data_IF_570224235655
#
_entry.id   IF_570224235655
#
_cell.length_a   1.000
_cell.length_b   1.000
_cell.length_c   1.000
_cell.angle_alpha   90.00
_cell.angle_beta   90.00
_cell.angle_gamma   90.00
#
_symmetry.space_group_name_H-M   'P 1'
#
loop_
_entity.id
_entity.type
_entity.pdbx_description
1 polymer ?
#
# COMPACT_ATOMS: atom_id res chain seq x y z
N UNK A 1 -56.63 -25.72 -27.58
CA UNK A 1 -56.30 -24.92 -26.25
C UNK A 1 -55.50 -25.47 -25.32
N UNK A 2 -53.85 -25.46 -25.25
CA UNK A 2 -53.18 -26.13 -23.77
C UNK A 2 -52.31 -24.22 -23.61
N UNK A 3 -52.80 -23.95 -22.01
CA UNK A 3 -51.56 -23.26 -21.45
C UNK A 3 -50.58 -23.61 -21.51
N UNK A 4 -49.76 -23.15 -21.84
CA UNK A 4 -48.12 -23.49 -21.16
C UNK A 4 -47.63 -22.33 -20.32
N UNK A 5 -47.14 -23.05 -19.03
CA UNK A 5 -47.45 -21.79 -17.76
C UNK A 5 -45.66 -22.03 -17.57
N UNK A 6 -45.01 -20.90 -18.50
CA UNK A 6 -43.44 -20.44 -18.21
C UNK A 6 -43.22 -20.33 -16.41
N UNK A 7 -42.66 -21.47 -15.63
CA UNK A 7 -42.28 -21.27 -14.50
C UNK A 7 -40.84 -20.67 -14.49
N UNK A 8 -40.75 -18.91 -14.63
CA UNK A 8 -39.77 -18.35 -14.39
C UNK A 8 -38.89 -18.34 -13.22
N UNK A 9 -37.74 -19.22 -12.86
CA UNK A 9 -36.98 -19.66 -11.90
C UNK A 9 -36.06 -18.45 -11.75
N UNK A 10 -36.17 -17.39 -10.97
CA UNK A 10 -35.10 -16.33 -10.48
C UNK A 10 -33.73 -17.34 -9.93
N UNK A 11 -32.72 -17.20 -9.96
CA UNK A 11 -31.83 -17.68 -9.22
C UNK A 11 -31.26 -16.59 -9.00
N UNK A 12 -31.93 -16.63 -7.43
CA UNK A 12 -30.86 -15.23 -6.55
C UNK A 12 -29.46 -15.51 -6.27
N UNK A 13 -28.81 -15.54 -6.54
CA UNK A 13 -26.91 -15.21 -6.37
C UNK A 13 -27.44 -14.28 -5.13
N UNK A 14 -27.17 -14.73 -4.43
CA UNK A 14 -26.84 -14.39 -2.65
C UNK A 14 -25.17 -14.38 -2.41
N UNK A 15 -24.81 -12.83 -3.04
CA UNK A 15 -23.62 -12.94 -2.97
C UNK A 15 -23.05 -12.09 -1.01
N UNK A 16 -22.79 -13.19 -0.56
CA UNK A 16 -22.74 -13.18 0.73
C UNK A 16 -20.86 -12.12 0.68
N UNK A 17 -21.19 -10.78 0.72
CA UNK A 17 -19.94 -9.81 1.29
C UNK A 17 -19.36 -10.64 2.02
N UNK A 18 -18.22 -10.50 2.19
CA UNK A 18 -17.21 -11.68 3.51
C UNK A 18 -17.02 -9.79 4.36
N UNK A 19 -17.60 -9.78 5.63
CA UNK A 19 -17.15 -8.53 6.32
C UNK A 19 -15.92 -8.54 6.38
N UNK A 20 -15.16 -7.25 6.25
CA UNK A 20 -14.24 -6.69 6.56
C UNK A 20 -14.34 -6.44 8.21
N UNK A 21 -13.31 -6.61 9.15
CA UNK A 21 -13.45 -6.28 10.47
C UNK A 21 -11.39 -6.62 10.89
N UNK A 22 -11.77 -5.79 12.14
CA UNK A 22 -10.38 -5.24 12.65
C UNK A 22 -10.28 -5.94 13.83
N UNK A 23 -9.66 -6.74 14.26
CA UNK A 23 -9.45 -7.24 16.04
C UNK A 23 -8.28 -6.43 16.11
N UNK A 24 -8.15 -6.09 17.48
CA UNK A 24 -7.65 -5.28 18.54
C UNK A 24 -7.08 -6.56 19.33
N UNK A 25 -5.70 -7.19 19.58
CA UNK A 25 -5.14 -7.71 20.54
C UNK A 25 -4.26 -7.31 21.43
N UNK A 26 -4.12 -5.70 21.38
CA UNK A 26 -3.77 -5.12 22.72
C UNK A 26 -2.01 -5.28 22.23
N UNK A 27 -1.92 -5.07 23.71
CA UNK A 27 -0.18 -5.00 24.21
C UNK A 27 0.52 -6.64 24.31
N UNK A 28 1.34 -7.28 23.54
CA UNK A 28 2.06 -8.47 23.81
C UNK A 28 3.40 -8.61 24.50
N UNK A 29 4.00 -8.46 25.14
CA UNK A 29 3.53 -8.31 26.71
C UNK A 29 2.35 -7.05 27.15
N UNK A 30 1.43 -7.48 28.17
CA UNK A 30 0.56 -6.72 28.48
C UNK A 30 1.28 -5.65 29.90
N UNK A 31 2.43 -6.01 29.94
CA UNK A 31 3.44 -5.84 31.33
C UNK A 31 4.94 -6.10 30.73
N UNK A 32 5.60 -4.47 31.08
CA UNK A 32 6.87 -5.03 30.66
C UNK A 32 7.90 -4.25 31.74
N UNK A 33 9.30 -3.98 31.81
CA UNK A 33 9.98 -3.22 32.49
C UNK A 33 10.14 -2.31 31.97
N UNK A 34 10.85 -1.13 32.44
CA UNK A 34 11.30 0.14 31.97
C UNK A 34 12.38 0.02 30.65
N UNK A 35 12.72 0.02 29.50
CA UNK A 35 13.64 0.15 28.57
C UNK A 35 13.06 -1.53 27.58
N UNK A 36 12.23 -2.19 28.57
CA UNK A 36 12.22 -3.76 28.09
C UNK A 36 10.66 -3.12 26.33
N UNK A 37 10.69 -4.19 25.86
CA UNK A 37 9.55 -3.93 24.32
C UNK A 37 8.59 -4.70 24.41
N UNK A 38 7.27 -3.92 23.70
CA UNK A 38 5.83 -4.49 23.91
C UNK A 38 5.69 -4.67 22.83
N UNK A 39 4.77 -5.59 22.16
CA UNK A 39 4.49 -5.35 20.53
C UNK A 39 2.53 -4.86 20.84
N UNK A 40 2.37 -3.61 20.31
CA UNK A 40 1.00 -3.45 20.23
C UNK A 40 0.38 -3.65 18.43
N UNK A 41 -0.76 -5.09 18.46
CA UNK A 41 -0.99 -5.86 17.28
C UNK A 41 -2.13 -5.52 16.61
N UNK A 42 -2.53 -5.03 15.88
CA UNK A 42 -3.49 -4.86 15.00
C UNK A 42 -3.60 -6.04 13.67
N UNK A 43 -4.65 -6.61 13.93
CA UNK A 43 -5.44 -7.64 12.66
C UNK A 43 -6.36 -6.82 12.13
N UNK A 44 -6.69 -7.12 10.26
CA UNK A 44 -7.08 -6.59 9.75
C UNK A 44 -7.45 -7.83 9.12
N UNK A 45 -9.01 -8.30 8.94
CA UNK A 45 -9.62 -9.90 8.14
C UNK A 45 -10.30 -9.18 6.92
N UNK A 46 -10.04 -9.70 6.16
CA UNK A 46 -10.52 -10.17 4.85
C UNK A 46 -10.26 -8.56 4.09
N UNK A 47 -9.52 -7.54 4.38
CA UNK A 47 -8.62 -5.84 4.50
C UNK A 47 -7.43 -5.99 3.25
N UNK A 48 -7.35 -6.31 2.06
CA UNK A 48 -6.41 -6.44 1.48
C UNK A 48 -5.64 -4.93 0.90
N UNK A 49 -4.49 -4.44 1.60
CA UNK A 49 -3.63 -3.14 1.43
C UNK A 49 -3.81 -2.35 2.56
N UNK A 50 -4.54 -2.84 3.64
CA UNK A 50 -4.34 -2.15 4.74
C UNK A 50 -3.36 -2.03 5.63
N UNK A 51 -3.55 -0.54 5.51
CA UNK A 51 -1.73 0.12 6.49
C UNK A 51 -2.00 1.05 7.11
N UNK A 52 -1.47 1.21 8.59
CA UNK A 52 -1.29 2.29 9.75
C UNK A 52 -0.37 2.97 9.40
N UNK A 53 -0.37 4.31 9.52
CA UNK A 53 0.87 5.25 9.99
C UNK A 53 1.48 5.20 11.01
N UNK A 54 2.56 4.75 11.75
CA UNK A 54 2.85 5.34 13.12
C UNK A 54 2.15 6.62 13.96
N UNK A 55 2.21 7.70 12.73
CA UNK A 55 1.94 9.08 13.38
C UNK A 55 0.16 8.98 13.53
N UNK A 56 -0.44 7.74 13.01
CA UNK A 56 -1.68 7.80 12.76
C UNK A 56 -2.34 7.32 14.87
N UNK A 57 -1.45 6.83 14.85
CA UNK A 57 -1.47 6.14 16.33
C UNK A 57 -1.66 6.95 17.35
N UNK A 58 -2.82 7.20 18.14
CA UNK A 58 -2.57 8.08 19.00
C UNK A 58 -1.90 7.89 20.79
N UNK A 59 -0.47 7.69 20.45
CA UNK A 59 0.40 7.42 21.37
C UNK A 59 0.52 8.44 22.43
N UNK A 60 0.67 7.69 23.74
CA UNK A 60 0.48 8.98 25.24
C UNK A 60 1.91 8.90 25.38
N UNK A 61 1.87 10.27 25.88
CA UNK A 61 3.56 10.79 25.95
C UNK A 61 4.13 10.00 27.04
N UNK A 62 5.43 9.54 26.78
CA UNK A 62 6.23 8.52 27.37
C UNK A 62 6.55 7.29 26.78
N UNK A 63 5.38 6.81 26.19
CA UNK A 63 5.68 5.45 25.15
C UNK A 63 6.33 5.51 23.44
N UNK A 64 6.53 5.35 23.11
CA UNK A 64 7.39 5.27 21.78
C UNK A 64 7.22 4.40 20.89
N UNK A 65 7.36 4.43 19.53
CA UNK A 65 7.34 3.68 18.27
C UNK A 65 8.50 3.46 18.25
N UNK A 66 8.99 2.13 18.26
CA UNK A 66 10.60 1.65 17.99
C UNK A 66 10.60 0.80 16.59
N UNK A 67 9.50 0.32 15.85
CA UNK A 67 9.74 -0.21 15.16
C UNK A 67 8.19 -0.66 14.77
N UNK A 68 8.29 -0.76 13.15
CA UNK A 68 6.68 -1.31 12.94
C UNK A 68 7.14 -2.80 11.56
N UNK A 69 6.16 -3.73 11.84
CA UNK A 69 6.41 -4.55 11.03
C UNK A 69 4.73 -4.88 10.17
N UNK A 70 4.95 -5.59 9.54
CA UNK A 70 3.98 -6.09 8.54
C UNK A 70 3.29 -7.60 8.12
N UNK A 71 2.77 -8.32 8.45
CA UNK A 71 2.80 -9.56 7.47
C UNK A 71 1.15 -9.79 6.89
N UNK A 72 1.16 -10.04 6.06
CA UNK A 72 0.20 -10.64 5.37
C UNK A 72 -0.05 -12.22 4.71
N UNK A 73 -1.43 -12.66 6.01
CA UNK A 73 -1.62 -14.39 5.73
C UNK A 73 -2.76 -14.16 5.00
N UNK A 74 -2.82 -15.53 3.97
CA UNK A 74 -3.73 -15.70 2.84
C UNK A 74 -3.63 -17.60 3.44
N UNK A 75 -4.87 -17.42 3.90
CA UNK A 75 -6.01 -18.86 3.62
C UNK A 75 -6.96 -19.72 3.06
N UNK A 76 -6.89 -20.66 2.19
CA UNK A 76 -7.46 -21.65 1.08
C UNK A 76 -8.06 -22.14 1.73
N UNK A 77 -9.52 -22.57 2.82
CA UNK A 77 -10.26 -23.64 3.39
C UNK A 77 -11.51 -23.90 2.56
N UNK A 78 -11.54 -25.22 2.21
CA UNK A 78 -12.84 -25.46 1.75
C UNK A 78 -13.86 -24.63 0.44
N UNK A 79 -12.60 -24.16 -0.54
CA UNK A 79 -13.33 -23.20 -1.38
C UNK A 79 -13.24 -21.87 -0.84
N UNK A 80 -13.15 -21.39 0.26
CA UNK A 80 -13.48 -20.00 0.82
C UNK A 80 -11.71 -19.32 0.85
N UNK A 81 -11.41 -18.44 0.01
CA UNK A 81 -10.30 -17.52 0.11
C UNK A 81 -10.36 -16.41 1.71
N UNK A 82 -9.67 -16.54 2.51
CA UNK A 82 -9.79 -15.70 3.45
C UNK A 82 -8.04 -14.90 3.88
N UNK A 83 -8.13 -13.74 3.68
CA UNK A 83 -6.98 -12.81 4.07
C UNK A 83 -7.03 -12.03 5.69
N UNK A 84 -5.71 -11.99 6.01
CA UNK A 84 -5.31 -11.37 7.19
C UNK A 84 -4.24 -10.43 7.11
N UNK A 85 -3.91 -9.09 7.11
CA UNK A 85 -2.82 -8.25 7.79
C UNK A 85 -2.93 -8.17 8.69
N UNK A 86 -1.71 -8.70 9.17
CA UNK A 86 -1.04 -7.89 10.54
C UNK A 86 -0.21 -6.66 10.84
N UNK A 87 -0.23 -5.75 11.65
CA UNK A 87 0.62 -4.77 11.84
C UNK A 87 0.63 -4.77 12.93
N UNK A 88 2.34 -4.74 13.53
CA UNK A 88 2.89 -5.08 14.31
C UNK A 88 3.83 -3.64 14.50
N UNK A 89 3.49 -2.72 15.77
CA UNK A 89 4.34 -1.92 16.28
C UNK A 89 4.65 -2.44 17.98
N UNK A 90 6.26 -2.31 17.61
CA UNK A 90 7.01 -2.61 18.49
C UNK A 90 7.13 -1.05 19.64
N UNK A 91 7.14 -1.22 21.26
CA UNK A 91 7.03 0.34 22.01
C UNK A 91 7.63 -0.02 22.88
N UNK A 92 8.25 0.76 23.27
CA UNK A 92 9.22 1.29 24.75
C UNK A 92 8.78 2.47 25.31
N UNK A 93 8.64 2.15 27.06
CA UNK A 93 8.95 3.01 27.52
C UNK A 93 9.85 2.97 28.61
N UNK A 94 10.84 4.29 29.07
CA UNK A 94 12.09 4.85 29.57
C UNK A 94 11.28 4.60 31.33
N UNK A 95 10.11 4.67 31.69
CA UNK A 95 9.61 5.24 33.06
C UNK A 95 9.04 4.03 33.27
N UNK A 96 8.39 4.11 34.36
CA UNK A 96 7.02 3.06 35.00
C UNK A 96 5.99 3.72 35.24
N UNK A 97 5.02 3.30 34.45
CA UNK A 97 3.51 3.81 34.84
C UNK A 97 2.42 2.34 33.64
N UNK A 98 1.29 3.29 33.77
CA UNK A 98 0.75 2.62 32.80
C UNK A 98 0.33 3.81 31.37
N UNK A 99 0.73 3.35 30.69
CA UNK A 99 0.16 4.11 28.88
C UNK A 99 -0.61 3.20 28.42
N UNK A 100 -1.61 4.10 28.03
CA UNK A 100 -2.89 4.06 27.65
C UNK A 100 -3.10 4.13 25.93
N UNK A 101 -3.25 3.77 25.23
CA UNK A 101 -3.75 4.14 23.91
C UNK A 101 -5.33 4.27 23.95
N UNK A 102 -5.32 5.83 23.62
CA UNK A 102 -6.98 5.44 23.78
C UNK A 102 -7.41 4.95 22.69
N UNK A 103 -9.12 4.70 22.92
CA UNK A 103 -9.54 4.15 21.67
C UNK A 103 -9.89 5.39 20.76
N UNK A 104 -9.79 4.85 19.27
CA UNK A 104 -9.14 5.58 18.23
C UNK A 104 -10.13 4.93 16.50
N UNK A 105 -10.12 5.89 15.77
CA UNK A 105 -10.83 5.35 14.70
C UNK A 105 -9.64 5.61 13.35
N UNK A 106 -9.92 4.86 12.55
CA UNK A 106 -9.15 4.49 11.33
C UNK A 106 -9.79 4.22 10.01
N UNK A 107 -10.12 4.85 8.94
CA UNK A 107 -10.83 4.81 7.71
C UNK A 107 -9.76 4.12 6.74
N UNK A 108 -10.44 2.71 6.05
CA UNK A 108 -10.03 2.32 5.01
C UNK A 108 -10.52 1.76 4.84
N UNK A 109 -10.29 1.95 3.05
CA UNK A 109 -11.22 0.92 2.16
C UNK A 109 -13.25 1.78 1.86
N UNK A 110 -12.55 3.32 2.33
CA UNK A 110 -13.80 3.72 2.29
C UNK A 110 -15.08 3.69 3.36
N UNK A 111 -14.50 3.02 4.32
CA UNK A 111 -14.71 2.55 6.05
C UNK A 111 -14.03 2.85 7.23
N UNK A 112 -14.84 3.53 8.05
CA UNK A 112 -14.35 3.75 9.01
C UNK A 112 -14.36 2.52 10.27
N UNK A 113 -13.44 2.25 11.14
CA UNK A 113 -13.56 0.84 11.87
C UNK A 113 -12.91 1.94 13.60
N UNK A 114 -13.24 1.16 14.05
CA UNK A 114 -13.66 1.78 15.69
C UNK A 114 -12.13 0.35 16.45
N UNK A 115 -11.06 1.07 16.81
CA UNK A 115 -10.29 0.64 17.70
C UNK A 115 -10.12 0.56 19.04
N UNK A 116 -10.14 -0.34 19.70
CA UNK A 116 -10.47 -0.50 21.30
C UNK A 116 -9.04 -0.02 21.74
N UNK A 117 -9.35 0.75 23.06
CA UNK A 117 -8.06 1.36 23.79
C UNK A 117 -7.22 0.29 24.31
N UNK A 118 -5.81 0.14 24.18
CA UNK A 118 -5.02 -0.71 24.68
C UNK A 118 -4.07 -0.51 25.53
N UNK A 119 -3.64 -0.94 26.65
CA UNK A 119 -2.71 -0.35 27.93
C UNK A 119 -1.71 -1.46 28.29
N UNK A 120 -0.73 -0.50 28.69
CA UNK A 120 0.56 -1.61 28.89
C UNK A 120 1.00 -0.61 30.05
N UNK A 121 1.33 -1.98 30.89
CA UNK A 121 2.01 -1.62 32.35
C UNK A 121 3.34 -1.58 31.99
N UNK A 122 3.95 -0.51 32.68
CA UNK A 122 5.67 -0.34 33.14
C UNK A 122 6.01 -0.35 34.42
N UNK A 123 6.28 -1.54 34.94
CA UNK A 123 7.07 -1.75 35.88
C UNK A 123 8.12 -2.78 36.46
N UNK A 124 9.12 -2.19 36.98
CA UNK A 124 10.25 -3.04 37.71
C UNK A 124 10.08 -4.16 38.26
N UNK A 125 8.67 -4.05 38.83
CA UNK A 125 8.59 -5.48 39.31
C UNK A 125 7.82 -6.22 38.29
N UNK A 126 7.77 -6.00 36.85
CA UNK A 126 7.28 -6.94 35.73
C UNK A 126 8.31 -7.84 35.59
N UNK A 127 7.95 -9.22 35.85
CA UNK A 127 8.77 -10.36 35.14
C UNK A 127 9.62 -10.65 34.28
N UNK A 128 10.77 -9.98 35.06
CA UNK A 128 12.08 -10.21 33.69
C UNK A 128 11.83 -11.44 32.62
N UNK A 129 11.55 -10.59 31.26
CA UNK A 129 11.66 -11.52 29.83
C UNK A 129 12.91 -12.35 29.89
N UNK A 130 13.03 -13.42 31.06
CA UNK A 130 13.48 -14.62 30.26
C UNK A 130 13.18 -14.46 28.65
N UNK A 131 14.54 -14.03 28.15
CA UNK A 131 14.63 -14.25 26.74
C UNK A 131 15.27 -15.92 27.54
N UNK A 132 14.24 -17.04 26.64
CA UNK A 132 14.50 -18.17 27.02
C UNK A 132 15.56 -19.00 26.68
N UNK A 133 16.49 -18.19 26.92
CA UNK A 133 18.07 -18.62 26.85
C UNK A 133 18.23 -19.29 28.13
N UNK A 134 18.34 -20.66 27.85
CA UNK A 134 18.28 -21.69 28.76
C UNK A 134 19.21 -21.73 29.92
N UNK A 135 18.59 -20.65 30.93
CA UNK A 135 20.05 -20.82 32.09
C UNK A 135 19.58 -22.45 33.19
N UNK A 136 19.59 -23.31 32.36
CA UNK A 136 20.34 -25.16 33.02
C UNK A 136 21.30 -25.46 32.53
N UNK A 137 22.40 -25.29 33.68
CA UNK A 137 23.27 -26.24 33.66
C UNK A 137 24.37 -25.66 32.34
N UNK A 138 25.01 -25.13 33.05
CA UNK A 138 26.93 -25.30 32.03
C UNK A 138 27.21 -26.71 31.38
N UNK A 139 26.47 -27.18 30.04
CA UNK A 139 27.46 -28.17 29.31
C UNK A 139 27.83 -27.31 28.64
N UNK A 140 29.18 -26.97 28.43
CA UNK A 140 29.83 -26.59 27.68
C UNK A 140 29.60 -27.32 25.96
N UNK A 141 28.68 -26.10 25.23
CA UNK A 141 28.69 -26.41 24.13
C UNK A 141 30.15 -26.60 23.05
N UNK A 142 30.14 -28.14 22.78
CA UNK A 142 31.61 -28.21 21.91
C UNK A 142 32.02 -27.22 21.04
N UNK A 143 33.22 -26.71 21.24
CA UNK A 143 33.43 -26.02 19.62
C UNK A 143 32.90 -26.58 18.53
N UNK A 144 32.94 -27.80 18.29
CA UNK A 144 32.28 -28.53 17.11
C UNK A 144 30.56 -27.88 16.90
N UNK A 145 29.63 -27.91 17.80
CA UNK A 145 28.65 -27.44 17.18
C UNK A 145 28.11 -25.66 17.25
N UNK A 146 29.05 -25.13 17.63
CA UNK A 146 29.38 -23.65 16.94
C UNK A 146 29.88 -23.55 15.70
N UNK A 147 30.88 -24.14 15.22
CA UNK A 147 31.34 -24.25 13.95
C UNK A 147 30.56 -24.56 12.85
N UNK A 148 29.62 -26.03 13.24
CA UNK A 148 28.61 -26.69 12.56
C UNK A 148 27.48 -25.54 12.26
N UNK A 149 27.05 -24.72 13.07
CA UNK A 149 26.23 -23.31 13.04
C UNK A 149 26.55 -22.33 11.64
N UNK A 150 27.52 -21.79 12.22
CA UNK A 150 28.28 -20.76 11.11
C UNK A 150 28.64 -21.08 9.89
N UNK A 151 29.06 -22.92 9.34
CA UNK A 151 29.38 -23.20 8.27
C UNK A 151 27.84 -23.55 7.55
N UNK A 152 26.74 -23.77 7.98
CA UNK A 152 25.50 -24.25 7.61
C UNK A 152 25.01 -22.28 7.18
N UNK A 153 25.33 -21.45 7.98
CA UNK A 153 24.48 -20.41 7.58
C UNK A 153 25.38 -19.67 6.56
N UNK A 154 26.57 -20.14 6.46
CA UNK A 154 27.42 -19.00 4.69
C UNK A 154 26.77 -20.14 3.19
N UNK A 155 26.40 -21.30 3.79
CA UNK A 155 25.69 -22.33 2.54
C UNK A 155 24.80 -21.53 2.39
N UNK A 156 23.77 -21.38 2.80
CA UNK A 156 22.86 -20.31 2.69
C UNK A 156 22.86 -19.15 2.24
N UNK A 157 23.72 -18.59 2.30
CA UNK A 157 24.19 -17.06 2.10
C UNK A 157 24.25 -17.20 0.56
N UNK A 158 24.57 -18.22 0.06
CA UNK A 158 25.12 -18.14 -1.27
C UNK A 158 23.86 -19.13 -1.93
N UNK A 159 22.89 -19.69 -1.59
CA UNK A 159 21.73 -20.38 -2.12
C UNK A 159 20.70 -19.35 -2.17
N UNK A 160 20.79 -18.49 -1.75
CA UNK A 160 19.44 -17.26 -1.83
C UNK A 160 19.94 -16.07 -1.87
N UNK A 161 19.58 -15.25 -2.76
CA UNK A 161 20.09 -14.21 -3.19
C UNK A 161 19.28 -12.90 -3.60
N UNK A 162 19.30 -11.47 -3.74
CA UNK A 162 18.30 -10.70 -3.62
C UNK A 162 18.49 -9.74 -4.40
N UNK A 163 17.41 -9.60 -5.89
CA UNK A 163 17.93 -8.24 -7.03
C UNK A 163 16.90 -7.41 -6.66
N UNK A 164 16.93 -6.21 -6.90
CA UNK A 164 16.29 -5.44 -6.94
C UNK A 164 16.49 -4.83 -8.83
N UNK A 165 15.03 -5.24 -9.44
CA UNK A 165 15.09 -4.63 -10.85
C UNK A 165 14.04 -3.55 -11.02
N UNK A 166 14.93 -2.74 -12.14
CA UNK A 166 13.92 -0.97 -11.81
C UNK A 166 14.57 -1.00 -13.51
N UNK A 167 13.02 -0.35 -14.23
CA UNK A 167 12.99 -0.30 -15.60
C UNK A 167 13.91 0.50 -16.26
N UNK A 168 14.52 1.63 -15.59
CA UNK A 168 16.09 2.97 -15.48
C UNK A 168 16.65 3.17 -14.38
N UNK A 169 17.69 3.50 -14.69
CA UNK A 169 18.64 3.75 -13.39
C UNK A 169 18.31 5.33 -13.28
N UNK A 170 18.01 6.27 -13.94
CA UNK A 170 17.69 7.32 -14.13
C UNK A 170 16.15 8.00 -13.93
N UNK A 171 15.37 8.45 -12.96
CA UNK A 171 14.48 8.86 -12.56
C UNK A 171 14.42 10.40 -12.18
N UNK A 172 13.09 10.84 -12.41
CA UNK A 172 13.23 11.95 -12.18
C UNK A 172 12.41 12.30 -10.41
N UNK A 173 12.67 13.33 -9.85
CA UNK A 173 11.46 13.47 -8.78
C UNK A 173 10.19 13.69 -8.83
N UNK A 174 9.88 12.91 -7.95
CA UNK A 174 8.26 12.37 -8.08
C UNK A 174 7.73 12.07 -8.90
N UNK A 175 8.60 11.04 -9.95
CA UNK A 175 8.24 10.40 -10.49
C UNK A 175 7.99 9.20 -9.88
N UNK A 176 6.93 8.48 -9.98
CA UNK A 176 6.43 6.76 -9.46
C UNK A 176 6.84 5.97 -10.62
N UNK A 177 7.79 4.65 -10.03
CA UNK A 177 8.16 3.93 -11.22
C UNK A 177 7.83 2.36 -10.73
N UNK A 178 7.67 0.89 -11.21
CA UNK A 178 7.27 0.17 -11.17
C UNK A 178 8.94 -0.82 -10.51
N UNK A 179 8.50 -1.63 -9.30
CA UNK A 179 10.23 -2.02 -8.94
C UNK A 179 9.74 -3.41 -8.53
N UNK A 180 10.49 -4.41 -9.05
CA UNK A 180 10.69 -5.77 -8.68
C UNK A 180 11.72 -6.13 -8.16
N UNK A 181 11.57 -6.60 -6.62
CA UNK A 181 12.22 -7.41 -6.19
C UNK A 181 12.15 -8.99 -6.30
N UNK A 182 13.46 -9.44 -6.44
CA UNK A 182 13.45 -10.86 -6.90
C UNK A 182 14.09 -11.58 -5.82
N UNK A 183 13.53 -12.89 -5.13
CA UNK A 183 14.64 -13.40 -4.15
C UNK A 183 14.77 -14.58 -5.37
N UNK A 184 15.74 -15.00 -5.51
CA UNK A 184 16.56 -16.36 -6.10
C UNK A 184 16.82 -17.75 -4.98
N UNK A 185 16.28 -18.88 -5.41
CA UNK A 185 16.57 -19.52 -4.06
C UNK A 185 16.99 -21.14 -5.37
N UNK A 186 17.99 -21.83 -4.94
CA UNK A 186 18.93 -23.00 -5.55
C UNK A 186 17.54 -23.76 -4.86
N UNK A 187 17.05 -24.45 -6.10
CA UNK A 187 16.09 -25.93 -6.13
C UNK A 187 16.72 -26.73 -4.75
N UNK A 188 17.97 -27.06 -5.23
CA UNK A 188 18.75 -27.92 -4.02
C UNK A 188 18.42 -27.47 -2.58
N UNK A 189 17.84 -26.78 -2.08
CA UNK A 189 17.50 -26.30 -1.11
C UNK A 189 16.54 -27.00 -0.86
N UNK A 190 15.70 -26.92 -1.83
CA UNK A 190 14.06 -28.10 -1.49
C UNK A 190 14.54 -29.64 -1.40
N UNK A 191 15.10 -29.88 -1.75
CA UNK A 191 15.72 -31.41 -2.31
C UNK A 191 16.64 -31.63 -0.71
N UNK A 192 16.86 -30.80 0.05
CA UNK A 192 17.68 -30.89 1.27
C UNK A 192 16.52 -30.81 2.48
N UNK A 193 15.19 -30.64 1.60
CA UNK A 193 13.98 -30.50 2.82
C UNK A 193 13.95 -29.38 3.46
N UNK A 194 14.71 -28.10 2.99
CA UNK A 194 14.65 -26.48 3.60
C UNK A 194 13.42 -26.02 2.57
N UNK A 195 12.13 -25.42 3.21
CA UNK A 195 10.84 -25.20 3.10
C UNK A 195 10.83 -23.63 3.80
N UNK A 196 11.03 -22.19 2.45
CA UNK A 196 10.72 -21.08 2.79
C UNK A 196 9.23 -20.54 3.17
N UNK A 197 8.89 -20.53 4.62
CA UNK A 197 7.84 -20.52 4.99
C UNK A 197 7.42 -18.89 5.21
N UNK A 198 7.97 -17.99 5.11
CA UNK A 198 7.77 -16.78 5.54
C UNK A 198 9.03 -15.98 4.95
N UNK A 199 8.57 -14.77 4.01
CA UNK A 199 9.12 -13.44 3.50
C UNK A 199 8.88 -12.23 3.43
N UNK A 200 9.61 -11.30 4.12
CA UNK A 200 9.27 -10.38 4.34
C UNK A 200 10.31 -9.04 3.79
N UNK A 201 9.82 -8.70 2.61
CA UNK A 201 10.85 -7.24 2.05
C UNK A 201 10.95 -6.93 2.84
N UNK A 202 12.18 -5.86 3.04
CA UNK A 202 12.32 -4.60 3.80
C UNK A 202 13.55 -3.74 3.02
N UNK A 203 12.87 -2.42 3.08
CA UNK A 203 13.68 -1.16 2.71
C UNK A 203 14.26 -0.44 3.57
N UNK A 204 15.80 -0.33 2.82
CA UNK A 204 16.50 0.61 3.90
C UNK A 204 16.61 1.51 3.46
N UNK A 205 17.25 2.96 4.16
CA UNK A 205 17.40 4.46 3.51
C UNK A 205 16.06 5.01 2.95
N UNK A 206 15.06 4.97 3.50
CA UNK A 206 13.99 5.77 3.18
C UNK A 206 13.64 6.92 2.91
N UNK A 207 14.25 7.49 3.43
CA UNK A 207 14.10 9.42 3.66
C UNK A 207 14.02 10.08 2.23
N UNK A 208 14.83 9.24 1.42
CA UNK A 208 14.61 10.00 -0.05
C UNK A 208 13.54 9.64 -1.36
N UNK A 209 13.10 8.29 -0.48
CA UNK A 209 11.84 7.67 -1.32
C UNK A 209 10.24 7.37 -0.21
N UNK A 210 9.33 7.51 -1.46
CA UNK A 210 8.06 7.15 -1.13
C UNK A 210 8.40 5.87 -1.49
N UNK A 211 7.85 4.39 -0.71
CA UNK A 211 7.43 3.47 -1.22
C UNK A 211 6.23 2.28 -0.15
N UNK A 212 5.26 1.99 -0.84
CA UNK A 212 4.03 1.51 -0.17
C UNK A 212 4.82 0.05 0.05
N UNK A 213 4.31 -0.49 0.77
CA UNK A 213 4.24 -1.42 1.43
C UNK A 213 4.33 -3.01 0.47
N UNK A 214 4.85 -4.00 0.23
CA UNK A 214 4.67 -4.84 -0.39
C UNK A 214 2.93 -5.19 -0.81
N UNK A 215 2.15 -5.26 -1.31
CA UNK A 215 0.80 -5.56 -1.15
C UNK A 215 0.28 -6.57 -2.24
N UNK A 216 1.01 -6.76 -2.93
CA UNK A 216 1.23 -7.86 -3.94
C UNK A 216 1.48 -9.41 -3.09
N UNK A 217 0.65 -10.15 -3.73
CA UNK A 217 0.94 -11.96 -3.60
C UNK A 217 2.46 -12.29 -4.56
N UNK A 218 3.28 -12.77 -3.89
CA UNK A 218 4.64 -12.57 -4.90
C UNK A 218 3.95 -13.63 -5.93
N UNK A 219 4.78 -13.07 -6.91
CA UNK A 219 4.42 -14.07 -7.99
C UNK A 219 5.94 -15.09 -7.78
N UNK A 220 5.65 -16.67 -7.94
CA UNK A 220 6.44 -17.75 -7.87
C UNK A 220 6.84 -18.25 -9.18
N UNK A 221 7.96 -17.55 -9.06
CA UNK A 221 8.16 -19.06 -11.39
C UNK A 221 9.30 -19.92 -10.71
N UNK A 222 8.52 -20.85 -11.56
CA UNK A 222 9.72 -22.54 -11.16
C UNK A 222 10.15 -22.49 -12.72
N UNK A 223 9.82 -21.86 -13.33
CA UNK A 223 9.85 -22.47 -14.64
C UNK A 223 10.90 -21.95 -15.64
N UNK A 224 11.48 -20.37 -15.53
CA UNK A 224 12.32 -19.63 -15.77
C UNK A 224 13.70 -19.92 -16.16
N UNK A 225 14.21 -21.00 -14.81
CA UNK A 225 15.59 -21.59 -14.62
C UNK A 225 15.67 -23.01 -14.10
N UNK A 226 16.05 -24.31 -14.38
CA UNK A 226 15.90 -25.70 -13.89
C UNK A 226 16.54 -25.60 -12.65
N UNK A 227 17.24 -25.15 -12.54
CA UNK A 227 17.87 -24.66 -10.85
C UNK A 227 17.67 -23.80 -9.81
N UNK A 228 16.53 -22.67 -10.28
CA UNK A 228 16.50 -21.51 -9.44
C UNK A 228 14.95 -21.92 -9.21
N UNK A 229 14.58 -21.29 -8.14
CA UNK A 229 12.99 -20.76 -7.85
C UNK A 229 13.16 -19.40 -7.48
N UNK A 230 12.02 -18.62 -8.19
CA UNK A 230 12.11 -16.96 -8.00
C UNK A 230 11.14 -16.31 -7.39
N UNK A 231 10.94 -16.14 -6.46
CA UNK A 231 9.66 -15.29 -5.75
C UNK A 231 9.86 -13.67 -5.61
N UNK A 232 9.20 -13.17 -6.89
CA UNK A 232 8.80 -12.01 -7.47
C UNK A 232 7.88 -11.07 -6.82
N UNK A 233 8.62 -10.09 -5.70
CA UNK A 233 7.63 -9.15 -4.93
C UNK A 233 7.68 -7.60 -5.50
N UNK A 234 6.41 -6.96 -6.17
CA UNK A 234 5.77 -6.20 -7.02
C UNK A 234 5.89 -4.99 -5.77
N UNK A 235 6.42 -3.36 -6.19
CA UNK A 235 5.91 -2.32 -5.61
C UNK A 235 5.96 -1.49 -6.65
N UNK A 236 6.12 -0.14 -5.84
CA UNK A 236 6.33 1.09 -6.86
C UNK A 236 7.37 1.83 -5.88
N UNK A 237 8.07 2.80 -6.43
CA UNK A 237 8.93 4.01 -5.63
C UNK A 237 8.63 4.90 -5.82
N UNK A 238 8.86 6.51 -5.71
CA UNK A 238 8.73 7.61 -5.89
C UNK A 238 9.54 8.13 -4.96
N UNK A 239 10.75 8.70 -5.73
CA UNK A 239 12.24 9.62 -5.08
C UNK A 239 11.38 11.13 -4.72
N UNK A 240 11.73 11.62 -3.98
CA UNK A 240 11.24 12.80 -3.02
C UNK A 240 12.27 14.17 -3.30
N UNK A 241 13.46 13.62 -3.30
CA UNK A 241 14.57 14.56 -3.70
C UNK A 241 15.55 14.36 -4.55
N UNK A 242 15.86 14.90 -5.71
CA UNK A 242 16.97 15.22 -6.34
C UNK A 242 18.10 14.40 -5.81
N UNK A 243 19.53 13.23 -6.89
CA UNK A 243 20.62 13.45 -6.16
C UNK A 243 21.11 11.94 -6.59
N UNK A 244 22.04 11.55 -5.83
CA UNK A 244 22.79 10.60 -6.19
C UNK A 244 22.27 9.14 -4.57
N UNK A 245 21.88 8.15 -4.99
CA UNK A 245 21.05 6.92 -3.80
C UNK A 245 21.46 5.92 -4.34
N UNK A 246 21.92 5.20 -2.81
CA UNK A 246 22.09 3.72 -2.96
C UNK A 246 20.93 3.25 -2.01
N UNK A 247 20.11 2.38 -3.06
CA UNK A 247 18.64 2.09 -2.88
C UNK A 247 18.88 0.22 -2.33
N UNK A 248 18.38 0.16 -1.25
CA UNK A 248 18.95 -1.01 -0.72
C UNK A 248 17.26 -1.32 -0.08
N UNK A 249 17.70 -3.09 -0.42
CA UNK A 249 16.61 -3.66 0.00
C UNK A 249 16.74 -5.11 0.87
N UNK A 250 16.48 -5.46 1.86
CA UNK A 250 16.82 -6.89 2.30
C UNK A 250 15.43 -7.39 2.24
N UNK A 251 15.38 -8.97 2.27
CA UNK A 251 14.51 -9.73 2.42
C UNK A 251 14.49 -10.40 3.68
N UNK A 252 13.84 -10.33 4.98
CA UNK A 252 14.14 -11.16 6.41
C UNK A 252 13.04 -12.44 5.77
N UNK A 253 13.29 -13.79 6.16
CA UNK A 253 12.75 -14.93 6.31
C UNK A 253 12.57 -15.96 7.16
N UNK A 254 11.69 -17.34 7.08
CA UNK A 254 11.63 -18.28 8.05
C UNK A 254 11.78 -19.66 7.03
N UNK A 255 13.42 -20.26 7.29
CA UNK A 255 13.57 -21.28 6.44
C UNK A 255 12.89 -22.49 7.68
N UNK A 256 12.42 -23.47 7.40
CA UNK A 256 12.05 -24.73 8.15
C UNK A 256 13.17 -25.77 7.19
N UNK A 257 13.53 -27.03 7.85
CA UNK A 257 14.09 -27.99 7.48
C UNK A 257 12.78 -29.23 8.06
N UNK A 258 13.29 -29.61 6.98
CA UNK A 258 11.90 -31.01 7.11
C UNK A 258 13.03 -32.18 7.61
N UNK A 259 12.85 -32.70 8.74
CA UNK A 259 13.39 -33.75 9.44
C UNK A 259 13.11 -35.35 8.38
N UNK A 260 14.39 -35.68 7.69
CA UNK A 260 14.19 -36.83 7.18
C UNK A 260 14.21 -38.05 8.41
N UNK A 261 14.03 -39.25 7.60
CA UNK A 261 14.21 -40.69 8.25
C UNK A 261 15.39 -40.87 8.93
N UNK A 262 15.87 -40.52 7.94
CA UNK A 262 17.29 -40.72 8.22
C UNK A 262 18.21 -39.88 9.35
N UNK A 263 17.70 -38.73 9.31
CA UNK A 263 18.00 -37.67 10.66
C UNK A 263 17.64 -37.87 11.75
N UNK A 264 16.32 -38.51 11.92
CA UNK A 264 15.49 -39.07 12.80
C UNK A 264 16.30 -40.31 13.80
N UNK A 265 16.83 -41.30 12.60
CA UNK A 265 17.55 -42.79 13.20
C UNK A 265 19.04 -42.28 13.60
N UNK A 266 19.39 -40.92 13.42
CA UNK A 266 20.67 -40.73 14.11
C UNK A 266 21.16 -39.53 14.84
N UNK A 267 19.94 -39.19 15.49
CA UNK A 267 19.85 -38.61 16.64
C UNK A 267 19.14 -39.30 17.80
N UNK A 268 19.79 -39.02 18.87
CA UNK A 268 19.68 -39.16 20.29
C UNK A 268 17.87 -39.28 20.71
N UNK A 269 17.82 -40.16 21.50
CA UNK A 269 16.20 -40.42 22.04
C UNK A 269 15.76 -39.17 22.17
N UNK A 270 16.59 -37.98 23.14
CA UNK A 270 16.05 -36.65 23.57
C UNK A 270 16.03 -36.36 22.36
N UNK A 271 17.03 -35.78 21.13
CA UNK A 271 16.69 -34.59 20.74
C UNK A 271 15.54 -35.45 19.24
N UNK A 272 15.06 -36.50 19.63
CA UNK A 272 13.65 -37.07 18.43
C UNK A 272 12.43 -36.81 19.10
N UNK A 273 12.92 -36.10 20.40
CA UNK A 273 11.56 -35.87 21.32
C UNK A 273 11.55 -34.11 21.24
N UNK A 274 12.53 -33.73 21.34
CA UNK A 274 12.51 -32.32 21.09
C UNK A 274 12.35 -31.23 19.52
N UNK A 275 12.45 -32.79 18.48
CA UNK A 275 12.52 -32.08 17.16
C UNK A 275 11.06 -32.98 16.52
N UNK A 276 10.59 -33.97 16.90
CA UNK A 276 9.18 -34.06 16.61
C UNK A 276 8.39 -33.52 17.09
N UNK A 277 8.28 -31.64 17.96
CA UNK A 277 7.77 -30.81 18.21
C UNK A 277 7.87 -29.41 17.51
N UNK A 278 8.67 -28.88 16.74
CA UNK A 278 9.22 -28.00 16.37
C UNK A 278 10.46 -28.52 15.08
N UNK A 279 9.92 -28.44 13.71
CA UNK A 279 10.99 -28.45 12.83
C UNK A 279 12.23 -27.10 12.88
N UNK A 280 13.13 -27.51 12.92
CA UNK A 280 14.26 -26.45 12.68
C UNK A 280 13.82 -25.41 11.90
N UNK A 281 13.54 -24.27 12.76
CA UNK A 281 13.54 -22.78 12.18
C UNK A 281 14.70 -22.02 12.22
N UNK A 282 15.05 -21.34 11.07
CA UNK A 282 15.72 -20.70 11.18
C UNK A 282 15.18 -19.46 10.60
N UNK A 283 15.95 -18.15 10.95
CA UNK A 283 15.88 -17.05 10.69
C UNK A 283 16.89 -16.74 9.60
N UNK A 284 16.66 -15.82 8.65
CA UNK A 284 17.57 -15.22 7.38
C UNK A 284 17.50 -14.12 7.29
N UNK A 285 18.28 -13.44 6.85
CA UNK A 285 18.32 -11.90 6.22
C UNK A 285 19.21 -12.00 4.62
N UNK A 286 18.68 -12.25 3.85
CA UNK A 286 19.61 -11.52 2.51
C UNK A 286 19.34 -10.15 2.24
N UNK A 287 20.40 -9.46 2.59
CA UNK A 287 20.91 -8.10 1.65
C UNK A 287 21.09 -8.50 0.73
N UNK A 288 20.56 -6.96 0.10
CA UNK A 288 20.80 -6.57 -1.51
C UNK A 288 22.01 -6.00 -1.65
N UNK A 289 22.70 -5.79 -2.62
CA UNK A 289 23.91 -5.26 -3.28
C UNK A 289 23.45 -3.28 -3.60
N UNK A 290 23.81 -2.68 -2.85
CA UNK A 290 23.38 -1.53 -2.96
C UNK A 290 23.28 -1.23 -4.78
N UNK A 291 21.97 -0.38 -4.59
CA UNK A 291 21.63 -0.31 -6.36
C UNK A 291 21.62 1.29 -6.33
N UNK A 292 22.80 1.99 -7.07
CA UNK A 292 22.71 3.22 -7.65
C UNK A 292 22.08 3.79 -8.45
N UNK A 293 21.01 4.64 -7.92
CA UNK A 293 20.19 5.50 -8.46
C UNK A 293 20.27 6.79 -8.53
N UNK A 294 20.36 7.45 -9.74
CA UNK A 294 20.36 8.86 -10.22
C UNK A 294 18.84 9.52 -10.39
N UNK A 295 18.74 10.23 -9.45
CA UNK A 295 17.43 11.20 -9.29
C UNK A 295 17.49 12.54 -9.82
N UNK A 296 16.80 12.79 -11.13
CA UNK A 296 17.12 14.40 -11.76
C UNK A 296 16.09 14.81 -11.07
N UNK A 297 16.54 16.24 -11.28
CA UNK A 297 15.51 17.41 -11.16
C UNK A 297 14.44 17.35 -12.08
N UNK A 298 13.21 18.05 -11.94
CA UNK A 298 12.40 18.23 -13.12
C UNK A 298 13.41 19.62 -13.71
N UNK A 299 13.48 19.26 -15.44
CA UNK A 299 13.44 20.46 -16.38
C UNK A 299 12.75 21.73 -15.55
N UNK A 300 13.74 23.00 -15.93
CA UNK A 300 12.33 24.13 -15.77
C UNK A 300 12.72 24.79 -16.59
N UNK A 301 12.67 24.35 -17.98
CA UNK A 301 12.60 24.79 -19.24
C UNK A 301 11.64 24.09 -19.82
N UNK A 302 10.49 24.33 -20.67
CA UNK A 302 9.33 24.32 -20.65
C UNK A 302 8.18 23.92 -20.00
N UNK A 303 8.37 24.09 -18.46
CA UNK A 303 7.53 23.68 -17.27
C UNK A 303 5.99 24.60 -17.62
N UNK A 304 5.28 24.22 -17.46
CA UNK A 304 3.84 24.93 -17.52
C UNK A 304 3.78 25.65 -16.25
N UNK A 305 3.06 26.94 -16.06
CA UNK A 305 2.93 28.00 -14.96
C UNK A 305 2.10 27.12 -13.87
N UNK A 306 1.24 26.68 -14.41
CA UNK A 306 0.08 25.88 -13.73
C UNK A 306 0.10 24.35 -13.95
N UNK A 307 1.82 23.65 -13.75
CA UNK A 307 2.02 22.45 -13.87
C UNK A 307 1.27 21.74 -12.81
N UNK A 308 0.41 20.52 -13.31
CA UNK A 308 -0.35 19.22 -12.63
C UNK A 308 0.70 18.97 -11.65
N UNK A 309 1.63 18.61 -11.96
CA UNK A 309 2.38 17.56 -10.81
C UNK A 309 2.64 16.50 -11.19
N UNK A 310 1.53 15.93 -12.46
CA UNK A 310 1.79 14.42 -12.91
C UNK A 310 3.00 14.32 -13.94
N UNK A 311 3.26 13.01 -13.60
CA UNK A 311 4.64 12.39 -14.48
C UNK A 311 4.76 11.17 -14.32
N UNK A 312 4.50 10.63 -15.75
CA UNK A 312 4.30 9.39 -16.15
C UNK A 312 3.39 9.64 -18.23
N UNK A 313 3.09 8.85 -18.50
CA UNK A 313 1.84 8.92 -19.55
C UNK A 313 0.59 8.58 -19.08
N UNK A 314 -0.17 9.95 -19.67
CA UNK A 314 -0.98 9.99 -19.52
C UNK A 314 -2.35 10.74 -20.69
N UNK A 315 -3.58 10.16 -20.72
CA UNK A 315 -4.78 10.70 -21.68
C UNK A 315 -5.60 11.33 -20.78
N UNK A 316 -6.37 12.29 -21.85
CA UNK A 316 -7.68 12.65 -21.45
C UNK A 316 -8.53 12.07 -21.40
N UNK A 317 -8.98 11.15 -21.19
CA UNK A 317 -10.06 9.98 -21.41
C UNK A 317 -11.40 10.47 -22.15
N UNK A 318 -12.01 11.61 -21.23
CA UNK A 318 -13.18 11.95 -21.41
C UNK A 318 -12.63 13.43 -20.97
N UNK A 319 -14.00 14.31 -21.33
CA UNK A 319 -14.28 15.66 -20.77
C UNK A 319 -15.80 15.87 -20.98
N UNK A 320 -16.76 15.95 -20.25
CA UNK A 320 -17.80 15.92 -20.32
C UNK A 320 -18.72 17.35 -19.40
N UNK A 321 -19.75 17.71 -20.08
CA UNK A 321 -20.92 18.80 -19.11
C UNK A 321 -21.97 18.29 -19.01
N UNK A 322 -22.57 18.27 -17.81
CA UNK A 322 -24.29 18.22 -17.26
C UNK A 322 -24.49 18.86 -16.36
N UNK A 323 -25.60 19.77 -16.70
CA UNK A 323 -26.24 19.71 -17.99
C UNK A 323 -25.29 20.45 -18.79
N UNK A 324 -25.94 20.28 -20.03
CA UNK A 324 -25.32 21.12 -21.04
C UNK A 324 -26.02 22.29 -21.64
N UNK A 325 -27.63 22.60 -21.31
CA UNK A 325 -28.71 23.55 -21.09
C UNK A 325 -28.98 23.86 -19.68
N UNK A 326 -28.50 25.25 -19.56
CA UNK A 326 -28.61 25.65 -17.74
C UNK A 326 -29.02 27.01 -18.24
N UNK A 327 -29.62 27.70 -16.93
CA UNK A 327 -29.59 29.59 -17.09
C UNK A 327 -28.76 29.93 -16.42
N UNK A 328 -28.63 31.19 -16.62
CA UNK A 328 -27.66 32.42 -15.82
C UNK A 328 -27.87 31.83 -14.23
N UNK A 329 -26.87 31.12 -13.82
CA UNK A 329 -26.77 31.07 -11.99
C UNK A 329 -27.25 29.74 -11.82
N UNK A 330 -27.72 28.85 -13.07
CA UNK A 330 -27.79 27.27 -12.17
C UNK A 330 -26.26 26.85 -12.18
N UNK A 331 -25.99 25.82 -11.52
CA UNK A 331 -24.53 25.04 -11.53
C UNK A 331 -24.91 24.20 -12.68
N UNK A 332 -23.77 23.79 -13.08
CA UNK A 332 -23.44 22.49 -14.31
C UNK A 332 -21.96 21.96 -13.78
N UNK A 333 -21.81 20.71 -14.12
CA UNK A 333 -20.41 20.00 -13.44
C UNK A 333 -19.63 19.56 -14.91
N UNK A 334 -18.64 19.91 -14.71
CA UNK A 334 -17.54 19.38 -16.08
C UNK A 334 -16.70 18.40 -15.01
N UNK A 335 -16.54 17.04 -15.60
CA UNK A 335 -16.23 16.23 -15.54
C UNK A 335 -15.10 15.75 -16.73
N UNK A 336 -14.03 15.51 -15.97
CA UNK A 336 -12.84 15.35 -16.67
C UNK A 336 -12.37 13.97 -16.01
N UNK A 337 -11.76 12.61 -16.76
CA UNK A 337 -11.35 11.55 -16.55
C UNK A 337 -10.11 11.52 -17.14
N UNK A 338 -8.86 11.20 -16.42
CA UNK A 338 -7.82 10.84 -17.17
C UNK A 338 -7.23 9.44 -16.28
N UNK A 339 -6.92 8.98 -17.55
CA UNK A 339 -6.31 7.62 -17.45
C UNK A 339 -4.67 7.26 -18.28
N UNK A 340 -3.74 6.67 -17.65
CA UNK A 340 -2.64 6.65 -17.56
C UNK A 340 -1.90 5.63 -16.81
N UNK A 341 -0.22 5.96 -16.78
CA UNK A 341 0.99 5.17 -16.29
C UNK A 341 1.48 6.61 -15.60
N UNK A 342 1.65 6.49 -14.11
CA UNK A 342 2.43 7.21 -13.59
C UNK A 342 2.08 8.04 -12.31
N UNK A 343 2.65 9.06 -11.74
CA UNK A 343 2.07 9.35 -10.51
C UNK A 343 0.45 9.51 -10.02
N UNK A 344 -0.01 9.32 -10.17
CA UNK A 344 -1.96 9.60 -9.81
C UNK A 344 -1.57 10.88 -8.48
N UNK A 345 -1.54 9.32 -7.27
CA UNK A 345 -1.38 10.18 -6.18
C UNK A 345 -0.79 11.24 -5.75
N UNK A 346 -0.05 11.90 -6.47
CA UNK A 346 0.68 13.62 -7.03
C UNK A 346 -0.10 14.75 -7.95
N UNK A 347 -0.68 14.22 -8.35
CA UNK A 347 -1.78 14.50 -9.54
C UNK A 347 -2.51 16.06 -9.05
N UNK A 348 -2.26 17.13 -9.51
CA UNK A 348 -3.17 17.80 -8.80
C UNK A 348 -4.63 18.12 -9.99
N UNK A 349 -5.34 18.93 -9.81
CA UNK A 349 -6.71 19.26 -10.61
C UNK A 349 -6.10 19.71 -12.15
N UNK A 350 -6.37 19.40 -13.34
CA UNK A 350 -6.06 20.33 -14.42
C UNK A 350 -6.67 22.33 -14.22
N UNK A 351 -6.23 22.79 -14.87
CA UNK A 351 -6.88 24.05 -14.53
C UNK A 351 -7.57 23.97 -15.77
N UNK A 352 -8.64 24.85 -15.44
CA UNK A 352 -9.95 25.61 -16.39
C UNK A 352 -9.27 26.68 -17.33
N UNK A 353 -9.57 26.87 -18.38
CA UNK A 353 -9.48 28.13 -19.16
C UNK A 353 -10.89 28.13 -19.77
N UNK A 354 -10.74 29.65 -20.55
CA UNK A 354 -12.00 30.67 -20.86
C UNK A 354 -12.87 30.76 -19.45
N UNK A 355 -12.59 30.80 -18.37
CA UNK A 355 -13.76 30.70 -17.10
C UNK A 355 -13.91 32.35 -17.20
N UNK A 356 -13.90 33.51 -18.23
CA UNK A 356 -14.48 34.69 -18.28
C UNK A 356 -15.97 34.56 -18.62
N UNK A 357 -17.24 35.14 -17.97
CA UNK A 357 -18.46 34.68 -17.43
C UNK A 357 -18.62 33.28 -16.84
N UNK A 358 -17.71 32.77 -15.91
CA UNK A 358 -18.02 31.57 -15.26
C UNK A 358 -17.33 31.62 -14.28
N UNK A 359 -18.21 31.18 -12.66
CA UNK A 359 -17.80 30.74 -11.20
C UNK A 359 -17.70 29.42 -11.44
N UNK A 360 -16.21 29.23 -11.01
CA UNK A 360 -15.47 28.17 -10.50
C UNK A 360 -15.50 27.60 -9.28
N UNK A 361 -15.51 26.51 -9.34
CA UNK A 361 -15.08 26.03 -8.00
C UNK A 361 -14.17 25.06 -7.48
N UNK A 362 -13.68 25.05 -6.41
CA UNK A 362 -12.64 23.78 -6.50
C UNK A 362 -13.16 22.05 -6.81
N UNK A 363 -12.62 21.32 -7.31
CA UNK A 363 -12.83 20.06 -7.95
C UNK A 363 -12.97 19.20 -6.67
N UNK A 364 -14.23 18.01 -7.26
CA UNK A 364 -13.54 17.04 -6.02
C UNK A 364 -12.97 16.23 -7.07
N UNK A 365 -12.23 15.32 -6.23
CA UNK A 365 -11.50 14.10 -7.05
C UNK A 365 -11.68 12.46 -6.58
N UNK A 366 -11.63 11.63 -7.26
CA UNK A 366 -11.46 10.41 -7.08
C UNK A 366 -10.46 9.35 -7.69
N UNK A 367 -9.85 8.48 -7.83
CA UNK A 367 -8.79 7.71 -7.85
C UNK A 367 -9.25 5.70 -7.86
N UNK A 368 -9.28 5.50 -9.10
CA UNK A 368 -9.59 4.11 -9.42
C UNK A 368 -8.46 3.19 -9.78
N UNK A 369 -7.73 2.81 -8.80
CA UNK A 369 -6.20 2.13 -9.36
C UNK A 369 -6.77 0.72 -10.00
N UNK A 370 -6.47 0.46 -10.90
CA UNK A 370 -6.31 -0.82 -11.77
C UNK A 370 -5.41 -1.75 -11.33
N UNK A 371 -6.22 -2.69 -10.48
CA UNK A 371 -5.61 -3.84 -10.72
C UNK A 371 -4.24 -3.89 -9.01
N UNK A 372 -4.68 -3.19 -7.93
CA UNK A 372 -3.49 -3.11 -7.15
C UNK A 372 -2.01 -2.61 -7.52
N UNK A 373 -1.98 -1.75 -8.69
CA UNK A 373 -0.47 -1.31 -9.25
C UNK A 373 -0.40 -0.20 -7.96
N UNK A 374 -0.68 0.09 -6.89
CA UNK A 374 -0.64 1.21 -5.65
C UNK A 374 -0.44 2.39 -6.49
N UNK A 375 -1.31 2.57 -7.42
CA UNK A 375 -1.19 4.25 -7.39
C UNK A 375 -0.67 4.55 -9.16
N UNK A 376 -0.03 3.56 -9.58
CA UNK A 376 0.50 3.74 -10.77
C UNK A 376 -0.23 3.38 -12.20
N UNK A 377 -0.81 2.80 -12.02
CA UNK A 377 -2.10 2.57 -13.10
C UNK A 377 -3.51 2.80 -12.91
N UNK A 378 -4.43 3.54 -13.50
CA UNK A 378 -5.81 3.72 -12.89
C UNK A 378 -5.98 4.57 -13.83
N UNK A 379 -7.35 5.28 -13.01
CA UNK A 379 -8.30 6.61 -13.82
C UNK A 379 -8.76 7.34 -12.60
N UNK A 380 -8.49 8.59 -13.06
CA UNK A 380 -8.70 9.73 -12.10
C UNK A 380 -9.40 10.70 -12.71
N UNK A 381 -10.31 11.39 -11.63
CA UNK A 381 -11.06 11.38 -11.80
C UNK A 381 -11.63 12.83 -11.60
N UNK A 382 -12.18 13.79 -11.94
CA UNK A 382 -11.79 15.61 -11.50
C UNK A 382 -13.51 15.96 -11.78
N UNK A 383 -14.23 16.33 -10.38
CA UNK A 383 -15.68 16.64 -11.25
C UNK A 383 -15.54 18.24 -10.56
N UNK A 384 -15.29 19.59 -11.50
CA UNK A 384 -15.82 20.35 -11.10
C UNK A 384 -17.20 21.22 -11.20
N UNK A 385 -17.47 22.37 -10.33
CA UNK A 385 -19.04 22.80 -10.14
C UNK A 385 -18.56 24.10 -10.92
N UNK A 386 -18.85 24.54 -11.96
CA UNK A 386 -19.72 26.00 -12.76
C UNK A 386 -20.77 26.67 -12.57
N UNK A 387 -20.79 27.86 -13.01
CA UNK A 387 -21.94 28.22 -12.16
C UNK A 387 -21.66 29.62 -13.61
N UNK A 388 -22.25 29.49 -14.55
CA UNK A 388 -22.84 30.91 -15.81
C UNK A 388 -23.32 32.26 -14.73
N UNK A 389 -22.55 33.33 -15.36
CA UNK A 389 -22.79 34.74 -14.74
C UNK A 389 -23.02 35.11 -16.06
N UNK A 390 -23.32 35.06 -17.08
CA UNK A 390 -24.10 35.57 -18.03
C UNK A 390 -25.04 34.44 -19.49
N UNK A 391 -25.75 35.47 -19.84
CA UNK A 391 -26.23 34.60 -20.63
C UNK A 391 -25.99 34.30 -21.84
N UNK A 392 -26.50 33.37 -22.73
CA UNK A 392 -25.93 33.60 -24.60
C UNK A 392 -24.38 32.83 -24.72
N UNK A 393 -24.02 32.38 -23.25
CA UNK A 393 -22.64 31.24 -23.67
C UNK A 393 -22.88 30.06 -24.32
N UNK A 394 -22.08 29.69 -25.42
CA UNK A 394 -22.34 28.82 -26.09
C UNK A 394 -21.13 27.42 -26.57
N UNK A 395 -20.40 28.25 -24.75
CA UNK A 395 -18.97 27.22 -24.43
C UNK A 395 -19.22 27.33 -23.11
N UNK A 396 -18.55 26.20 -22.38
CA UNK A 396 -18.31 25.89 -20.91
C UNK A 396 -16.84 26.15 -20.91
N UNK A 397 -15.93 26.59 -19.66
CA UNK A 397 -15.06 26.44 -19.64
C UNK A 397 -13.98 24.77 -20.31
N UNK A 398 -12.82 25.41 -20.67
CA UNK A 398 -12.04 24.02 -21.27
C UNK A 398 -11.56 23.71 -20.34
N UNK A 399 -10.68 22.16 -20.33
CA UNK A 399 -9.83 21.54 -19.32
C UNK A 399 -8.35 21.70 -19.96
N UNK A 400 -7.67 22.42 -19.11
CA UNK A 400 -6.20 21.89 -19.47
C UNK A 400 -4.99 21.44 -18.42
N UNK A 401 -5.12 20.31 -19.34
CA UNK A 401 -4.06 19.27 -18.54
C UNK A 401 -2.56 19.52 -19.13
N UNK A 402 -1.89 19.05 -18.25
CA UNK A 402 -0.14 19.28 -18.65
C UNK A 402 0.65 17.80 -17.59
N UNK A 403 1.09 17.30 -18.30
CA UNK A 403 2.14 16.06 -17.41
C UNK A 403 3.49 15.99 -17.80
N UNK A 404 4.43 15.99 -17.01
CA UNK A 404 6.10 15.27 -17.91
C UNK A 404 5.56 13.99 -18.14
N UNK A 405 6.56 14.03 -19.43
CA UNK A 405 6.29 12.67 -19.97
C UNK A 405 7.79 12.37 -19.52
N UNK A 406 8.51 11.69 -18.83
CA UNK A 406 9.89 11.21 -17.86
C UNK A 406 10.72 10.16 -19.30
N UNK A 407 10.00 9.98 -20.54
CA UNK A 407 10.63 9.03 -21.29
C UNK A 407 11.06 10.17 -22.53
N UNK A 408 10.59 10.82 -22.85
CA UNK A 408 10.95 12.18 -23.61
C UNK A 408 11.77 13.31 -22.76
N UNK A 409 11.46 13.26 -21.59
CA UNK A 409 12.21 14.57 -21.20
C UNK A 409 11.50 15.63 -20.99
N UNK A 410 10.25 15.56 -21.71
CA UNK A 410 9.30 16.85 -21.83
C UNK A 410 8.05 17.04 -21.07
N UNK A 411 7.35 18.44 -21.21
CA UNK A 411 6.41 18.60 -20.88
C UNK A 411 5.37 18.37 -22.00
N UNK A 412 4.15 17.95 -21.58
CA UNK A 412 3.31 17.59 -22.71
C UNK A 412 1.93 18.49 -22.14
N UNK A 413 1.26 18.92 -22.76
CA UNK A 413 0.01 20.04 -22.83
C UNK A 413 -1.08 19.36 -23.81
N UNK A 414 -2.32 19.26 -22.71
CA UNK A 414 -3.43 18.60 -23.44
C UNK A 414 -4.49 19.42 -23.44
N UNK A 415 -5.06 20.11 -24.37
CA UNK A 415 -6.45 20.82 -24.02
C UNK A 415 -7.74 20.14 -24.25
N UNK A 416 -8.83 20.45 -23.44
CA UNK A 416 -10.14 19.49 -23.97
C UNK A 416 -10.44 20.40 -25.25
N UNK A 417 -11.34 19.73 -25.90
CA UNK A 417 -12.24 20.39 -27.02
C UNK A 417 -13.32 21.39 -26.51
N UNK A 418 -13.96 22.17 -27.43
CA UNK A 418 -14.98 23.31 -26.65
C UNK A 418 -16.24 22.27 -25.92
N UNK A 419 -16.61 22.47 -24.65
CA UNK A 419 -17.38 22.14 -24.31
C UNK A 419 -18.89 22.80 -24.79
N UNK A 420 -19.44 22.15 -25.44
CA UNK A 420 -20.86 22.77 -25.72
C UNK A 420 -21.82 22.78 -24.46
N UNK A 421 -22.60 24.39 -24.89
CA UNK A 421 -23.35 24.58 -23.70
C UNK A 421 -24.56 25.83 -24.28
N UNK A 422 -25.68 25.26 -23.86
CA UNK A 422 -26.58 26.26 -23.91
C UNK A 422 -26.77 27.52 -22.90
N UNK A 423 -26.50 28.78 -22.21
CA UNK A 423 -27.09 29.28 -21.11
C UNK A 423 -28.43 30.28 -21.33
N UNK A 424 -29.46 29.99 -21.14
CA UNK A 424 -30.91 30.87 -21.10
C UNK A 424 -30.47 32.04 -20.23
N UNK A 425 -31.01 33.16 -20.26
CA UNK A 425 -31.27 34.04 -19.69
C UNK A 425 -32.18 33.65 -18.15
N UNK A 426 -31.80 34.46 -16.71
CA UNK A 426 -32.65 33.56 -16.03
C UNK A 426 -33.93 33.52 -15.81
N UNK A 427 -34.82 32.37 -15.49
CA UNK A 427 -35.97 32.06 -15.72
C UNK A 427 -36.57 33.39 -15.29
N UNK A 428 -38.19 33.69 -16.20
CA UNK A 428 -39.12 34.38 -15.48
C UNK A 428 -39.39 34.20 -14.72
N UNK A 429 -39.69 32.89 -13.91
CA UNK A 429 -40.28 32.61 -13.05
C UNK A 429 -40.40 33.08 -11.82
N UNK A 430 -39.33 33.82 -11.53
CA UNK A 430 -39.41 34.70 -10.12
C UNK A 430 -40.28 35.84 -10.18
N UNK A 431 -40.14 36.34 -11.33
CA UNK A 431 -41.02 37.98 -11.74
C UNK A 431 -42.45 37.87 -11.72
N UNK A 432 -42.97 36.29 -11.52
CA UNK A 432 -44.67 36.36 -12.00
C UNK A 432 -44.52 36.34 -10.40
N UNK A 433 -43.88 35.68 -8.96
CA UNK A 433 -44.10 35.59 -7.69
C UNK A 433 -43.63 37.67 -7.03
N UNK A 434 -43.04 38.06 -7.32
CA UNK A 434 -43.12 39.64 -6.71
C UNK A 434 -44.40 40.58 -7.53
N UNK A 435 -44.90 40.32 -8.34
CA UNK A 435 -45.79 41.39 -9.14
C UNK A 435 -47.44 40.56 -8.71
N UNK A 436 -47.29 39.96 -7.77
CA UNK A 436 -48.61 39.49 -7.38
C UNK A 436 -49.03 39.73 -5.39
N UNK A 437 -47.53 39.98 -4.91
CA UNK A 437 -47.56 40.81 -3.14
C UNK A 437 -47.78 42.26 -3.41
N UNK A 438 -48.21 43.31 -4.36
CA UNK A 438 -48.92 44.28 -4.18
C UNK A 438 -49.93 44.48 -4.38
N UNK A 439 -50.63 43.93 -3.80
CA UNK A 439 -52.19 44.28 -4.02
C UNK A 439 -53.08 44.02 -2.72
N UNK A 440 -52.64 45.05 -1.92
CA UNK A 440 -53.93 45.48 -0.76
C UNK A 440 -53.31 45.84 0.65
#
# INVERSE_FOLDING_TARGET
MKRLTQIILTLSFVCTAIAQTIETEGFSPGEIRPGDYATYRLVFKNANGASVRPSDIPVPDGLAITGTSQSQNYSFINGRASSSVTLDFTMAAEREGEFTIPAWKISFGGKSFDIAAATLKVSNSAPARQYSGMRGGFRRISPSMREQNHSYDDSLKNSITLELKLPREKIYVGETIKCELVLSCDKSLYEKGYRISQIVPQIKNIDAFECPAFNEEPVIDTDSDPNKLFVIYRTVITPLKAGSYDLEFSAAGILNREISLEDIMGMSMMDRMLSLGSGRRMRFDVPMKPLKLQILPLPSEGKPKNFTGAIGKFDLAEVSVTPDALSVGEPCTILVKIIGTGNFNRMNAPALTDTKNWKTYKPKSSFIDESGNQGYIGLKTFEYTVVPTAADLATAPRVAFNYFDPETGKYVENTSEPLKVSVAPPDAVERRWSRNGSGR
#
